data_IF_140368540526
#
_entry.id   IF_140368540526
#
_cell.length_a   1.000
_cell.length_b   1.000
_cell.length_c   1.000
_cell.angle_alpha   90.00
_cell.angle_beta   90.00
_cell.angle_gamma   90.00
#
_symmetry.space_group_name_H-M   'P 1'
#
loop_
_entity.id
_entity.type
_entity.pdbx_description
1 polymer ?
#
# COMPACT_ATOMS: atom_id res chain seq x y z
N UNK A 1 -14.86 9.07 -15.34
CA UNK A 1 -16.17 7.91 -15.19
C UNK A 1 -15.52 7.30 -14.22
N UNK A 2 -14.72 6.67 -14.05
CA UNK A 2 -13.82 5.66 -13.03
C UNK A 2 -15.06 6.02 -11.48
N UNK A 3 -14.67 7.57 -11.55
CA UNK A 3 -15.67 8.36 -9.83
C UNK A 3 -16.78 7.73 -9.26
N UNK A 4 -17.55 7.60 -10.61
CA UNK A 4 -18.51 7.81 -10.17
C UNK A 4 -18.74 5.97 -9.22
N UNK A 5 -18.34 5.02 -10.04
CA UNK A 5 -18.58 3.68 -9.49
C UNK A 5 -17.20 3.14 -8.65
N UNK A 6 -16.45 4.87 -7.73
CA UNK A 6 -15.34 3.79 -6.65
C UNK A 6 -15.67 3.11 -5.33
N UNK A 7 -17.06 3.57 -4.93
CA UNK A 7 -17.14 2.96 -3.88
C UNK A 7 -18.06 1.32 -3.81
N UNK A 8 -18.80 0.97 -5.15
CA UNK A 8 -19.43 0.06 -5.28
C UNK A 8 -18.74 -0.66 -5.93
N UNK A 9 -17.25 -0.53 -6.29
CA UNK A 9 -16.45 -1.43 -7.04
C UNK A 9 -15.20 -2.26 -5.57
N UNK A 10 -14.68 -0.91 -5.04
CA UNK A 10 -14.15 -1.10 -3.83
C UNK A 10 -14.91 -2.03 -3.01
N UNK A 11 -16.07 -1.94 -2.87
CA UNK A 11 -16.84 -2.71 -1.76
C UNK A 11 -16.98 -4.24 -2.62
N UNK A 12 -16.85 -4.04 -4.08
CA UNK A 12 -17.59 -5.56 -4.21
C UNK A 12 -16.37 -6.34 -4.08
N UNK A 13 -14.82 -5.82 -4.57
CA UNK A 13 -13.86 -6.39 -4.31
C UNK A 13 -13.35 -6.58 -3.08
N UNK A 14 -13.54 -5.71 -1.78
CA UNK A 14 -13.63 -6.19 -0.34
C UNK A 14 -14.20 -7.43 -0.01
N UNK A 15 -15.60 -7.58 -0.46
CA UNK A 15 -16.61 -8.92 -0.69
C UNK A 15 -15.98 -9.80 -1.16
N UNK A 16 -14.89 -9.61 -2.43
CA UNK A 16 -14.59 -10.97 -3.05
C UNK A 16 -13.30 -11.49 -2.82
N UNK A 17 -12.31 -10.91 -1.58
CA UNK A 17 -11.27 -11.03 -0.90
C UNK A 17 -11.55 -12.06 0.31
N UNK A 18 -12.71 -12.17 0.49
CA UNK A 18 -13.78 -13.65 1.56
C UNK A 18 -14.00 -14.68 0.58
N UNK A 19 -14.28 -14.47 -0.71
CA UNK A 19 -14.77 -15.95 -1.51
C UNK A 19 -14.11 -17.24 -0.80
N UNK A 20 -14.78 -18.28 -1.01
CA UNK A 20 -14.54 -19.73 -0.71
C UNK A 20 -13.44 -20.09 -1.41
N UNK A 21 -13.71 -19.60 -2.90
CA UNK A 21 -12.58 -19.61 -4.10
C UNK A 21 -11.32 -18.75 -3.95
N UNK A 22 -10.07 -19.38 -3.63
CA UNK A 22 -9.22 -18.84 -3.71
C UNK A 22 -8.35 -18.07 -4.97
N UNK A 23 -8.67 -18.57 -6.05
CA UNK A 23 -8.63 -17.80 -7.74
C UNK A 23 -9.36 -16.38 -7.76
N UNK A 24 -11.03 -16.38 -7.28
CA UNK A 24 -11.49 -15.66 -6.74
C UNK A 24 -11.07 -14.43 -6.08
N UNK A 25 -10.33 -14.66 -4.72
CA UNK A 25 -9.87 -14.22 -3.66
C UNK A 25 -8.98 -13.09 -4.31
N UNK A 26 -7.69 -13.88 -4.57
CA UNK A 26 -6.82 -13.64 -5.54
C UNK A 26 -7.04 -12.50 -6.65
N UNK A 27 -8.06 -12.82 -7.89
CA UNK A 27 -8.53 -11.63 -8.96
C UNK A 27 -9.26 -10.82 -7.88
N UNK A 28 -9.99 -10.79 -6.78
CA UNK A 28 -10.65 -9.68 -6.37
C UNK A 28 -9.29 -8.62 -6.19
N UNK A 29 -8.23 -8.72 -5.08
CA UNK A 29 -7.57 -7.73 -4.42
C UNK A 29 -6.15 -7.37 -5.73
N UNK A 30 -6.52 -8.34 -6.67
CA UNK A 30 -5.45 -7.52 -7.87
C UNK A 30 -6.43 -6.48 -8.76
N UNK A 31 -7.89 -6.46 -8.93
CA UNK A 31 -8.57 -5.91 -9.63
C UNK A 31 -8.88 -4.53 -8.37
N UNK A 32 -8.97 -4.63 -7.25
CA UNK A 32 -8.71 -3.48 -5.88
C UNK A 32 -7.19 -2.95 -6.19
N UNK A 33 -5.95 -3.66 -6.63
CA UNK A 33 -5.02 -2.75 -6.68
C UNK A 33 -5.11 -1.74 -7.85
N UNK A 34 -5.30 -2.42 -9.14
CA UNK A 34 -5.79 -1.78 -10.64
C UNK A 34 -6.58 -0.64 -10.24
N UNK A 35 -7.72 -0.87 -9.19
CA UNK A 35 -8.75 0.30 -9.15
C UNK A 35 -7.77 1.47 -8.45
N UNK A 36 -7.30 1.13 -7.18
CA UNK A 36 -6.74 2.20 -6.60
C UNK A 36 -5.35 3.00 -7.56
N UNK A 37 -4.83 2.33 -8.09
CA UNK A 37 -3.98 3.00 -9.26
C UNK A 37 -4.92 3.75 -10.42
N UNK A 38 -5.83 3.43 -10.97
CA UNK A 38 -6.61 4.25 -11.94
C UNK A 38 -7.86 5.48 -10.79
N UNK A 39 -7.81 5.13 -9.28
CA UNK A 39 -8.38 6.77 -8.79
C UNK A 39 -6.91 7.80 -8.11
N UNK A 40 -5.14 7.09 -8.84
CA UNK A 40 -4.55 8.09 -8.69
C UNK A 40 -4.30 7.74 -6.62
N UNK A 41 -4.28 6.96 -6.34
CA UNK A 41 -4.81 6.12 -4.83
C UNK A 41 -5.77 7.66 -4.02
N UNK A 42 -6.26 8.24 -4.71
CA UNK A 42 -7.38 9.12 -3.84
C UNK A 42 -8.44 8.06 -3.13
N UNK A 43 -8.36 7.17 -2.65
CA UNK A 43 -8.96 6.44 -2.00
C UNK A 43 -10.15 7.11 -0.96
N UNK A 44 -9.39 8.32 -0.17
CA UNK A 44 -10.28 8.65 0.70
C UNK A 44 -10.84 8.08 1.57
N UNK A 45 -12.02 8.16 1.94
CA UNK A 45 -12.21 7.76 3.72
C UNK A 45 -12.07 5.54 3.73
N UNK A 46 -12.13 5.74 2.56
CA UNK A 46 -12.10 3.79 2.36
C UNK A 46 -10.51 3.31 2.34
N UNK A 47 -9.71 4.46 2.80
CA UNK A 47 -8.13 3.66 2.84
C UNK A 47 -8.01 3.35 3.99
N UNK A 48 -8.85 2.94 4.95
CA UNK A 48 -8.62 2.32 6.11
C UNK A 48 -8.83 0.87 5.88
N UNK A 49 -10.30 0.95 5.74
CA UNK A 49 -10.96 -0.51 5.18
C UNK A 49 -9.80 -1.59 4.08
N UNK A 50 -9.60 -0.78 2.94
CA UNK A 50 -8.59 -1.42 1.86
C UNK A 50 -7.55 -1.81 2.70
N UNK A 51 -6.59 -0.96 3.43
CA UNK A 51 -5.33 -1.22 3.99
C UNK A 51 -5.73 -2.25 5.39
N UNK A 52 -6.59 -2.43 6.13
CA UNK A 52 -7.03 -3.47 6.93
C UNK A 52 -7.15 -4.61 6.27
N UNK A 53 -8.23 -4.80 5.17
CA UNK A 53 -8.53 -5.93 4.70
C UNK A 53 -6.86 -6.10 3.93
N UNK A 54 -6.04 -5.55 3.62
CA UNK A 54 -4.54 -6.26 2.86
C UNK A 54 -4.09 -6.81 3.98
N UNK A 55 -3.93 -6.18 4.94
CA UNK A 55 -3.33 -7.02 6.15
C UNK A 55 -3.98 -8.21 6.80
N UNK A 56 -5.03 -8.33 6.72
CA UNK A 56 -5.86 -9.63 7.40
C UNK A 56 -5.78 -10.69 6.16
N UNK A 57 -5.43 -10.11 5.05
CA UNK A 57 -5.29 -11.28 3.61
C UNK A 57 -3.72 -12.04 4.04
N UNK A 58 -2.68 -10.46 4.30
CA UNK A 58 -1.42 -11.33 3.51
C UNK A 58 -0.65 -11.69 5.07
N UNK A 59 -1.69 -11.75 6.31
CA UNK A 59 -1.14 -12.47 7.80
C UNK A 59 -1.75 -14.02 7.69
N UNK A 60 -3.24 -14.16 7.24
CA UNK A 60 -4.08 -15.11 7.75
C UNK A 60 -4.59 -15.73 6.66
N UNK A 61 -4.66 -15.36 5.00
CA UNK A 61 -5.34 -16.09 3.85
C UNK A 61 -4.52 -17.35 4.08
N UNK A 62 -4.60 -18.53 3.78
CA UNK A 62 -4.13 -19.84 3.42
C UNK A 62 -3.33 -20.46 2.48
N UNK A 63 -3.79 -19.19 1.60
CA UNK A 63 -3.00 -19.70 -0.16
C UNK A 63 -2.21 -18.51 -0.13
N UNK A 64 -1.13 -18.72 -0.60
CA UNK A 64 0.31 -18.73 -0.78
C UNK A 64 0.00 -17.65 -2.00
N UNK A 65 -0.77 -17.68 -2.91
CA UNK A 65 -1.26 -16.78 -4.14
C UNK A 65 -2.21 -15.49 -3.52
N UNK A 66 -3.01 -15.53 -2.73
CA UNK A 66 -3.65 -14.61 -1.90
C UNK A 66 -2.49 -13.78 -1.41
N UNK A 67 -2.24 -14.53 -0.40
CA UNK A 67 -1.38 -13.74 0.20
C UNK A 67 -0.37 -12.67 -0.67
N UNK A 68 0.52 -12.98 -1.54
CA UNK A 68 1.32 -12.38 -2.62
C UNK A 68 0.40 -11.17 -3.44
N UNK A 69 -0.96 -11.65 -3.80
CA UNK A 69 -1.95 -11.08 -3.96
C UNK A 69 -1.63 -9.37 -3.52
N UNK A 70 -2.26 -9.74 -1.89
CA UNK A 70 -2.20 -8.40 -1.15
C UNK A 70 -0.95 -7.98 -0.71
N UNK A 71 -0.02 -8.50 -0.92
CA UNK A 71 1.19 -7.83 -0.44
C UNK A 71 1.59 -7.30 -1.84
N UNK A 72 1.67 -7.67 -2.96
CA UNK A 72 1.64 -6.95 -4.46
C UNK A 72 0.93 -5.53 -4.15
N UNK A 73 -0.43 -5.88 -4.00
CA UNK A 73 -1.47 -4.47 -3.69
C UNK A 73 -0.45 -3.44 -2.78
N UNK A 74 -0.07 -3.68 -1.55
CA UNK A 74 0.60 -2.89 -0.34
C UNK A 74 2.01 -2.28 -1.08
N UNK A 75 2.35 -3.38 -2.28
CA UNK A 75 3.87 -2.07 -2.22
C UNK A 75 3.57 -1.33 -3.44
N UNK A 76 2.13 -1.73 -4.28
CA UNK A 76 1.49 -0.58 -5.39
C UNK A 76 1.01 0.96 -4.75
N UNK A 77 0.28 0.77 -3.50
CA UNK A 77 -0.37 1.76 -2.74
C UNK A 77 1.27 1.95 -2.08
N UNK A 78 2.19 2.11 -1.83
CA UNK A 78 3.21 2.90 -1.42
C UNK A 78 3.86 3.87 -2.45
N UNK A 79 4.22 2.69 -3.42
CA UNK A 79 4.83 3.23 -4.69
C UNK A 79 4.02 4.77 -5.19
N UNK A 80 3.00 3.74 -5.29
CA UNK A 80 1.58 5.15 -5.72
C UNK A 80 1.49 6.01 -5.30
N UNK A 81 1.55 6.69 -4.10
CA UNK A 81 1.89 7.33 -3.49
C UNK A 81 2.71 8.31 -2.81
N UNK A 82 3.90 7.05 -2.84
CA UNK A 82 5.34 7.95 -2.62
C UNK A 82 5.13 8.60 -1.52
N UNK A 83 5.81 10.13 -1.27
CA UNK A 83 5.74 10.95 -0.47
C UNK A 83 4.79 11.46 -0.12
N UNK A 84 2.99 11.18 -0.67
CA UNK A 84 2.30 11.35 0.23
C UNK A 84 1.80 10.27 0.63
N UNK A 85 2.28 8.91 1.12
CA UNK A 85 2.21 7.91 1.75
C UNK A 85 2.09 8.41 3.64
N UNK A 86 3.17 8.99 3.83
CA UNK A 86 3.22 9.70 5.17
C UNK A 86 2.07 10.57 5.75
N UNK A 87 1.33 11.02 5.15
CA UNK A 87 -0.10 11.72 4.87
C UNK A 87 -1.23 11.06 4.58
N UNK A 88 -1.28 10.12 3.57
CA UNK A 88 -2.67 9.71 3.37
C UNK A 88 -2.69 7.82 4.30
N UNK A 89 -1.04 7.50 4.21
CA UNK A 89 -1.24 6.30 4.87
C UNK A 89 -1.10 6.42 6.62
N UNK A 90 -0.55 7.61 7.10
CA UNK A 90 -0.30 7.88 8.36
C UNK A 90 -0.84 7.15 9.56
N UNK A 91 -2.14 7.05 9.10
CA UNK A 91 -2.47 5.76 10.74
C UNK A 91 -2.29 4.27 10.70
N UNK A 92 -1.77 3.69 9.66
CA UNK A 92 -1.52 2.35 9.31
C UNK A 92 -0.08 2.23 8.72
N UNK A 93 0.68 3.13 8.66
CA UNK A 93 1.74 2.93 8.35
C UNK A 93 3.08 2.20 8.72
N UNK A 94 2.64 1.77 10.46
CA UNK A 94 3.59 1.43 10.92
C UNK A 94 2.99 -0.01 11.04
N UNK A 95 1.70 -0.09 10.94
CA UNK A 95 1.24 -1.73 10.51
C UNK A 95 1.56 -2.49 9.41
N UNK A 96 1.91 -1.87 8.57
CA UNK A 96 2.11 -1.78 7.52
C UNK A 96 3.86 -1.89 7.27
N UNK A 97 4.60 -1.19 7.81
CA UNK A 97 5.91 -2.04 8.00
C UNK A 97 6.46 -3.02 9.06
N UNK A 98 5.55 -2.99 9.69
CA UNK A 98 5.85 -4.34 11.02
C UNK A 98 5.15 -5.82 10.03
N UNK A 99 3.99 -5.35 9.28
CA UNK A 99 3.40 -6.70 8.33
C UNK A 99 4.66 -6.75 7.52
N UNK A 100 5.36 -6.24 6.47
CA UNK A 100 6.50 -6.16 6.12
C UNK A 100 7.44 -7.21 5.95
N UNK A 101 7.89 -6.42 7.88
CA UNK A 101 9.20 -7.16 7.98
C UNK A 101 8.97 -8.40 8.45
N UNK A 102 7.68 -9.08 9.27
CA UNK A 102 6.97 -10.41 9.46
C UNK A 102 6.87 -11.01 7.85
N UNK A 103 6.55 -10.57 6.69
CA UNK A 103 6.11 -11.03 5.75
C UNK A 103 8.04 -11.85 5.23
N UNK A 104 8.47 -10.84 5.12
CA UNK A 104 10.31 -11.10 4.74
C UNK A 104 10.60 -11.86 5.49
N UNK A 105 10.65 -12.36 7.07
CA UNK A 105 10.94 -13.16 7.80
C UNK A 105 10.51 -15.01 7.53
N UNK A 106 9.42 -14.77 7.35
CA UNK A 106 8.61 -15.84 7.84
C UNK A 106 7.76 -16.00 6.49
N UNK A 107 7.34 -15.99 5.47
CA UNK A 107 6.46 -15.66 4.43
C UNK A 107 7.55 -17.02 3.64
N UNK A 108 6.75 -18.02 3.59
CA UNK A 108 7.37 -19.12 2.80
C UNK A 108 7.83 -18.80 1.33
N UNK A 109 6.75 -17.92 0.22
CA UNK A 109 7.07 -17.98 -1.58
C UNK A 109 7.80 -16.59 -0.79
N UNK A 110 8.86 -16.78 -2.04
CA UNK A 110 10.25 -15.86 -2.93
C UNK A 110 9.85 -14.92 -3.16
N UNK A 111 8.31 -14.90 -3.88
CA UNK A 111 7.92 -13.78 -4.93
C UNK A 111 7.50 -12.73 -3.47
N UNK A 112 6.91 -13.26 -2.42
CA UNK A 112 5.89 -12.38 -1.61
C UNK A 112 7.10 -11.73 -0.84
N UNK A 113 7.82 -13.06 -0.57
CA UNK A 113 9.26 -12.25 0.42
C UNK A 113 9.70 -11.33 -0.65
N UNK A 114 10.16 -11.45 -1.88
CA UNK A 114 10.48 -10.08 -2.78
C UNK A 114 9.61 -8.61 -3.02
N UNK A 115 8.78 -9.19 -2.94
CA UNK A 115 7.83 -7.85 -2.57
C UNK A 115 7.68 -7.03 -1.41
N UNK A 116 7.86 -8.36 -0.96
CA UNK A 116 7.83 -7.17 0.82
C UNK A 116 8.97 -6.45 0.82
N UNK A 117 10.01 -7.00 0.76
CA UNK A 117 11.36 -6.43 0.87
C UNK A 117 11.38 -4.88 -0.13
N UNK A 118 10.75 -5.06 -1.41
CA UNK A 118 11.41 -3.77 -2.28
C UNK A 118 9.98 -2.89 -1.94
N UNK A 119 9.00 -3.65 -1.19
CA UNK A 119 8.08 -2.15 -0.19
C UNK A 119 8.96 -1.75 0.88
N UNK A 120 9.67 -2.50 1.82
CA UNK A 120 10.49 -1.90 2.74
C UNK A 120 11.72 -0.80 2.32
N UNK A 121 11.93 -1.50 1.18
CA UNK A 121 13.44 -0.21 0.81
C UNK A 121 12.54 1.23 -0.02
N UNK A 122 11.48 1.15 -0.85
CA UNK A 122 10.36 2.06 -0.82
C UNK A 122 9.95 2.92 0.21
N UNK A 123 9.65 2.55 1.47
CA UNK A 123 9.18 3.09 2.46
C UNK A 123 10.66 3.81 3.40
N UNK A 124 11.54 2.66 2.92
CA UNK A 124 13.14 3.63 3.98
C UNK A 124 13.14 4.83 3.21
N UNK A 125 12.99 4.70 1.72
CA UNK A 125 13.36 6.08 0.56
C UNK A 125 12.43 7.26 1.02
N UNK A 126 10.95 6.50 1.40
CA UNK A 126 9.75 8.29 1.59
C UNK A 126 10.20 8.36 2.61
N UNK A 127 10.50 7.62 4.28
CA UNK A 127 10.59 8.28 5.17
C UNK A 127 12.33 9.04 5.08
N UNK A 128 13.20 8.87 4.66
CA UNK A 128 13.84 9.29 4.55
C UNK A 128 13.74 10.62 4.22
N UNK A 129 12.89 10.71 3.14
CA UNK A 129 12.72 12.19 2.50
C UNK A 129 11.71 12.56 3.01
N UNK A 130 11.18 12.20 4.25
CA UNK A 130 10.60 12.86 5.18
C UNK A 130 10.77 13.28 5.84
N UNK A 131 12.01 12.50 6.61
CA UNK A 131 12.39 12.66 8.53
C UNK A 131 14.14 13.94 7.77
N UNK A 132 14.17 14.21 6.54
CA UNK A 132 15.59 14.96 5.75
C UNK A 132 15.30 15.09 4.74
N UNK A 133 14.17 16.23 4.45
CA UNK A 133 14.06 16.82 3.23
C UNK A 133 15.08 17.58 3.17
N UNK A 134 15.31 17.76 1.59
CA UNK A 134 16.77 18.66 0.78
C UNK A 134 16.71 19.63 1.41
N UNK A 135 17.61 20.33 2.04
CA UNK A 135 17.84 21.51 2.42
C UNK A 135 17.96 22.67 1.08
N UNK A 136 17.27 23.58 0.97
CA UNK A 136 17.41 24.74 0.01
C UNK A 136 17.89 25.60 0.83
N UNK A 137 19.77 26.02 0.27
CA UNK A 137 20.11 27.01 0.45
C UNK A 137 19.98 28.14 -0.26
N UNK A 138 18.76 28.55 0.46
CA UNK A 138 18.63 30.08 -0.09
C UNK A 138 19.57 31.19 0.18
N UNK A 139 20.14 31.81 -0.09
CA UNK A 139 20.86 33.11 -0.53
C UNK A 139 19.96 34.36 0.20
N UNK A 140 19.75 34.48 1.30
CA UNK A 140 18.87 35.76 1.77
C UNK A 140 20.06 36.36 1.76
N UNK A 141 19.94 37.88 0.76
CA UNK A 141 21.05 38.52 0.57
C UNK A 141 20.14 39.74 1.41
N UNK A 142 20.48 40.04 2.25
CA UNK A 142 20.25 41.21 3.29
C UNK A 142 21.11 42.55 3.36
N UNK A 143 20.04 43.78 2.72
CA UNK A 143 21.23 45.27 2.22
C UNK A 143 20.56 45.98 3.56
N UNK A 144 21.46 45.67 4.63
CA UNK A 144 21.66 46.17 6.00
C UNK A 144 21.73 48.07 5.12
N UNK A 145 21.23 48.72 6.26
CA UNK A 145 20.91 50.67 5.91
C UNK A 145 22.22 51.33 6.44
#
# INVERSE_FOLDING_TARGET
MVARYREPLIHTFLRGARDPDSAHRASSLSNLGELCQRLDFLLGSVVHEVTACLIAVAKTDPEVQVRRAAIHVIVLLLRGLSQKATEVLRDVLKDLYHLLKQVVRFEPDDVAKLHAQLALEELDEIMRNFLFPAQKLEKKIVVLP
#
